data_IF_820675872309
#
_entry.id   IF_820675872309
#
_cell.length_a   1.000
_cell.length_b   1.000
_cell.length_c   1.000
_cell.angle_alpha   90.00
_cell.angle_beta   90.00
_cell.angle_gamma   90.00
#
_symmetry.space_group_name_H-M   'P 1'
#
loop_
_entity.id
_entity.type
_entity.pdbx_description
1 polymer ?
#
# COMPACT_ATOMS: atom_id res chain seq x y z
N UNK A 1 -18.81 -15.40 32.46
CA UNK A 1 -19.92 -15.12 31.56
C UNK A 1 -19.54 -14.71 30.21
N UNK A 2 -19.04 -15.75 28.89
CA UNK A 2 -18.59 -15.13 27.79
C UNK A 2 -19.98 -15.07 27.08
N UNK A 3 -20.36 -13.58 26.58
CA UNK A 3 -21.50 -13.67 25.62
C UNK A 3 -21.36 -14.08 24.40
N UNK A 4 -22.33 -14.80 23.73
CA UNK A 4 -22.14 -15.41 22.24
C UNK A 4 -22.32 -14.14 20.96
N UNK A 5 -21.45 -14.00 20.24
CA UNK A 5 -21.48 -12.75 19.55
C UNK A 5 -22.74 -12.55 18.75
N UNK A 6 -23.04 -11.28 18.34
CA UNK A 6 -24.51 -11.08 17.77
C UNK A 6 -24.67 -11.70 16.62
N UNK A 7 -25.38 -11.82 15.88
CA UNK A 7 -25.77 -11.90 14.64
C UNK A 7 -24.93 -11.10 13.66
N UNK A 8 -24.94 -9.64 14.10
CA UNK A 8 -23.98 -8.50 12.99
C UNK A 8 -22.23 -8.85 13.40
N UNK A 9 -21.78 -9.36 14.37
CA UNK A 9 -20.28 -9.41 14.72
C UNK A 9 -20.16 -10.46 14.01
N UNK A 10 -21.26 -11.69 13.76
CA UNK A 10 -20.59 -13.25 13.35
C UNK A 10 -20.52 -12.97 11.25
N UNK A 11 -21.87 -11.87 11.38
CA UNK A 11 -21.97 -11.54 9.70
C UNK A 11 -20.47 -10.62 9.43
N UNK A 12 -20.02 -9.69 10.41
CA UNK A 12 -18.98 -9.16 10.52
C UNK A 12 -17.90 -9.90 10.06
N UNK A 13 -17.61 -10.66 11.40
CA UNK A 13 -16.01 -11.88 11.38
C UNK A 13 -16.56 -13.01 10.01
N UNK A 14 -17.12 -13.18 8.97
CA UNK A 14 -17.14 -14.06 7.99
C UNK A 14 -16.97 -13.53 6.88
N UNK A 15 -17.58 -12.15 6.47
CA UNK A 15 -17.37 -10.87 5.73
C UNK A 15 -14.97 -10.88 5.82
N UNK A 16 -14.91 -10.49 6.78
CA UNK A 16 -13.33 -10.11 7.45
C UNK A 16 -13.02 -11.45 6.96
N UNK A 17 -12.59 -12.42 7.16
CA UNK A 17 -12.18 -14.00 6.73
C UNK A 17 -12.39 -14.32 5.47
N UNK A 18 -13.35 -13.85 4.60
CA UNK A 18 -13.02 -14.16 3.30
C UNK A 18 -12.57 -13.28 2.58
N UNK A 19 -11.82 -12.02 3.04
CA UNK A 19 -11.23 -11.06 2.21
C UNK A 19 -9.63 -11.38 2.76
N UNK A 20 -9.64 -11.84 4.36
CA UNK A 20 -8.18 -11.94 4.86
C UNK A 20 -7.85 -13.41 3.87
N UNK A 21 -8.94 -14.63 3.80
CA UNK A 21 -8.57 -15.80 3.07
C UNK A 21 -7.98 -15.70 1.72
N UNK A 22 -8.88 -14.32 1.00
CA UNK A 22 -8.79 -13.47 -0.29
C UNK A 22 -7.42 -13.39 -0.76
N UNK A 23 -6.77 -12.98 0.44
CA UNK A 23 -5.07 -12.35 0.28
C UNK A 23 -4.59 -13.47 0.27
N UNK A 24 -4.53 -14.20 1.63
CA UNK A 24 -3.73 -15.40 1.50
C UNK A 24 -3.52 -16.35 0.29
N UNK A 25 -4.54 -16.95 -0.19
CA UNK A 25 -4.53 -17.29 -1.58
C UNK A 25 -4.18 -16.73 -2.94
N UNK A 26 -3.99 -15.22 -3.08
CA UNK A 26 -3.31 -14.39 -3.57
C UNK A 26 -1.89 -14.36 -3.51
N UNK A 27 -1.14 -14.10 -2.08
CA UNK A 27 0.03 -14.37 -1.52
C UNK A 27 0.76 -14.97 -1.95
N UNK A 28 0.02 -16.66 -1.56
CA UNK A 28 0.72 -17.80 -1.83
C UNK A 28 0.51 -18.07 -3.13
N UNK A 29 -0.26 -18.23 -3.99
CA UNK A 29 -0.28 -18.55 -5.13
C UNK A 29 -0.57 -17.89 -6.48
N UNK A 30 -0.79 -16.49 -6.27
CA UNK A 30 -1.23 -15.64 -7.52
C UNK A 30 -2.87 -15.30 -7.60
N UNK A 31 -3.11 -14.90 -8.19
CA UNK A 31 -4.67 -14.48 -8.90
C UNK A 31 -5.03 -15.60 -9.16
N UNK A 32 -4.52 -16.83 -10.05
CA UNK A 32 -4.74 -17.99 -10.68
C UNK A 32 -5.34 -18.73 -9.32
N UNK A 33 -4.57 -18.87 -8.09
CA UNK A 33 -5.21 -19.67 -6.94
C UNK A 33 -6.62 -19.20 -6.35
N UNK A 34 -6.62 -18.12 -6.19
CA UNK A 34 -7.34 -17.74 -5.76
C UNK A 34 -9.22 -17.78 -6.24
N UNK A 35 -9.48 -19.05 -6.01
CA UNK A 35 -10.66 -19.89 -6.65
C UNK A 35 -11.76 -19.77 -5.38
N UNK A 36 -13.14 -19.62 -5.56
CA UNK A 36 -14.42 -19.32 -4.71
C UNK A 36 -13.76 -20.94 -4.30
N UNK A 37 -13.81 -21.70 -4.52
CA UNK A 37 -13.86 -22.94 -3.38
C UNK A 37 -12.23 -22.24 -2.26
N UNK A 38 -11.31 -22.47 -2.57
CA UNK A 38 -9.86 -21.98 -2.03
C UNK A 38 -10.15 -20.96 -0.90
N UNK A 39 -10.71 -20.60 -1.52
CA UNK A 39 -11.13 -18.85 -0.38
C UNK A 39 -12.01 -19.26 0.50
N UNK A 40 -12.77 -19.95 0.17
CA UNK A 40 -14.50 -20.59 1.16
C UNK A 40 -13.71 -21.53 2.15
N UNK A 41 -12.95 -22.42 1.61
CA UNK A 41 -12.17 -23.16 2.62
C UNK A 41 -11.40 -22.84 3.75
N UNK A 42 -10.49 -21.82 3.00
CA UNK A 42 -9.02 -20.65 3.58
C UNK A 42 -10.34 -20.18 4.84
N UNK A 43 -11.70 -19.60 4.53
CA UNK A 43 -12.34 -18.52 5.27
C UNK A 43 -13.16 -19.61 6.44
N UNK A 44 -13.53 -20.64 6.08
CA UNK A 44 -14.00 -21.76 6.98
C UNK A 44 -15.67 -21.35 6.54
N UNK A 45 -16.00 -20.81 5.12
CA UNK A 45 -17.02 -19.87 4.78
C UNK A 45 -17.70 -21.54 4.03
N UNK A 46 -19.06 -21.14 3.70
CA UNK A 46 -19.98 -21.72 2.49
C UNK A 46 -19.37 -21.11 1.19
N UNK A 47 -20.04 -21.48 0.08
CA UNK A 47 -19.50 -20.49 -1.15
C UNK A 47 -20.71 -19.33 -1.36
N UNK A 48 -21.76 -19.94 -0.55
CA UNK A 48 -22.87 -19.02 -1.23
C UNK A 48 -22.69 -17.52 -0.41
N UNK A 49 -21.84 -17.51 0.82
CA UNK A 49 -21.15 -16.46 1.27
C UNK A 49 -20.68 -15.57 0.14
N UNK A 50 -19.95 -15.60 -0.69
CA UNK A 50 -18.80 -14.82 -1.40
C UNK A 50 -20.16 -13.91 -1.99
N UNK A 51 -20.94 -14.82 -2.90
CA UNK A 51 -22.01 -13.93 -3.56
C UNK A 51 -23.25 -13.08 -2.33
N UNK A 52 -23.09 -13.74 -1.23
CA UNK A 52 -24.18 -12.81 -0.35
C UNK A 52 -23.30 -11.26 0.30
N UNK A 53 -22.21 -11.38 0.45
CA UNK A 53 -21.26 -10.78 0.54
C UNK A 53 -20.78 -9.50 0.18
N UNK A 54 -20.47 -10.05 -0.91
CA UNK A 54 -19.83 -9.00 -2.16
C UNK A 54 -20.08 -9.18 -3.83
N UNK A 55 -21.43 -10.07 -3.91
CA UNK A 55 -21.73 -10.17 -5.25
C UNK A 55 -21.09 -11.21 -6.24
N UNK A 56 -19.73 -11.01 -6.32
CA UNK A 56 -18.78 -11.79 -6.95
C UNK A 56 -17.51 -12.29 -6.45
N UNK A 57 -16.90 -13.18 -6.90
CA UNK A 57 -14.99 -13.69 -6.21
C UNK A 57 -14.21 -12.84 -7.18
N UNK A 58 -14.85 -11.42 -8.28
CA UNK A 58 -14.08 -11.07 -8.70
C UNK A 58 -14.04 -9.71 -7.87
N UNK A 59 -15.20 -9.46 -7.16
CA UNK A 59 -15.37 -8.41 -6.22
C UNK A 59 -14.88 -8.33 -4.69
N UNK A 60 -15.05 -9.67 -4.36
CA UNK A 60 -14.03 -9.93 -3.38
C UNK A 60 -12.36 -9.75 -2.93
N UNK A 61 -12.17 -10.56 -4.36
CA UNK A 61 -10.53 -9.86 -4.61
C UNK A 61 -10.17 -9.08 -4.41
N UNK A 62 -11.04 -7.95 -5.81
CA UNK A 62 -10.85 -7.09 -5.95
C UNK A 62 -10.96 -5.79 -4.47
N UNK A 63 -11.65 -6.13 -3.46
CA UNK A 63 -12.08 -5.66 -2.16
C UNK A 63 -10.71 -5.69 -1.33
N UNK A 64 -10.29 -7.39 -1.49
CA UNK A 64 -9.29 -7.84 -0.31
C UNK A 64 -7.95 -6.95 -1.18
N UNK A 65 -7.57 -6.98 -2.11
CA UNK A 65 -6.30 -6.44 -2.51
C UNK A 65 -6.53 -5.01 -2.39
N UNK A 66 -7.76 -4.13 -2.34
CA UNK A 66 -7.81 -2.61 -2.73
C UNK A 66 -7.58 -2.09 -1.10
N UNK A 67 -8.38 -2.95 -0.18
CA UNK A 67 -8.19 -2.89 1.52
C UNK A 67 -6.20 -3.07 1.98
N UNK A 68 -5.73 -4.78 1.27
CA UNK A 68 -4.33 -4.18 1.31
C UNK A 68 -3.61 -2.90 1.07
N UNK A 69 -3.73 -2.47 -0.33
CA UNK A 69 -3.52 -1.38 -0.49
C UNK A 69 -3.65 -0.16 0.05
N UNK A 70 -4.97 0.46 1.06
CA UNK A 70 -4.96 0.90 1.54
C UNK A 70 -4.43 1.04 3.18
N UNK A 71 -4.68 -0.27 3.14
CA UNK A 71 -3.85 -0.63 4.84
C UNK A 71 -2.67 -0.42 4.68
N UNK A 72 -1.72 -0.28 3.49
CA UNK A 72 -0.22 -0.03 3.18
C UNK A 72 0.48 1.45 3.35
N UNK A 73 -0.75 2.13 2.66
CA UNK A 73 -0.63 3.77 2.24
C UNK A 73 -1.06 4.35 3.73
N UNK A 74 -1.70 3.90 4.47
CA UNK A 74 -2.53 4.75 5.66
C UNK A 74 -1.40 5.37 6.26
N UNK A 75 -0.89 4.46 6.83
CA UNK A 75 0.47 5.16 7.49
C UNK A 75 1.24 6.46 7.24
N UNK A 76 1.46 6.23 6.16
CA UNK A 76 2.10 7.30 5.13
C UNK A 76 1.20 8.58 5.55
N UNK A 77 0.19 8.15 4.95
CA UNK A 77 -0.96 9.35 5.31
C UNK A 77 -0.94 9.89 6.54
N UNK A 78 -0.38 8.91 7.18
CA UNK A 78 -1.39 9.61 8.94
C UNK A 78 0.20 10.41 9.34
N UNK A 79 1.53 10.22 8.44
CA UNK A 79 2.74 10.42 9.35
C UNK A 79 2.61 12.38 8.46
N UNK A 80 1.73 12.51 7.57
CA UNK A 80 1.71 13.85 7.24
C UNK A 80 0.34 14.71 7.97
N UNK A 81 0.11 13.82 8.83
CA UNK A 81 -1.20 14.20 9.19
C UNK A 81 -0.91 15.31 10.54
N UNK A 82 0.62 15.00 11.18
CA UNK A 82 1.03 15.32 12.03
C UNK A 82 1.07 17.06 12.17
N UNK A 83 0.70 17.83 13.41
CA UNK A 83 1.10 19.50 13.04
C UNK A 83 2.57 19.36 13.43
N UNK A 84 3.48 19.11 12.86
CA UNK A 84 5.16 19.30 13.11
C UNK A 84 5.87 19.80 11.62
N UNK A 85 6.89 20.67 12.52
CA UNK A 85 7.96 20.88 11.63
C UNK A 85 7.95 20.24 9.85
N UNK A 86 8.35 21.11 8.88
CA UNK A 86 8.37 19.74 7.58
C UNK A 86 9.74 18.90 7.42
N UNK A 87 10.91 19.54 8.42
CA UNK A 87 12.03 18.59 8.11
C UNK A 87 12.22 17.16 9.65
N UNK A 88 10.57 17.63 10.72
CA UNK A 88 10.38 16.57 11.04
C UNK A 88 9.42 15.30 10.50
N UNK A 89 8.47 16.35 9.87
CA UNK A 89 7.67 15.14 9.00
C UNK A 89 8.21 14.64 8.04
N UNK A 90 9.37 15.42 7.21
CA UNK A 90 9.66 14.19 6.24
C UNK A 90 10.40 12.67 6.70
N UNK A 91 11.66 13.04 7.77
CA UNK A 91 11.93 12.28 8.67
C UNK A 91 11.40 11.12 8.98
N UNK A 92 9.97 11.28 9.54
CA UNK A 92 8.74 10.28 9.96
C UNK A 92 8.36 9.80 8.94
N UNK A 93 8.29 10.22 7.58
CA UNK A 93 7.73 9.71 6.09
C UNK A 93 8.75 8.95 5.68
N UNK A 94 10.12 9.17 5.72
CA UNK A 94 10.91 8.58 5.57
C UNK A 94 11.12 6.75 6.58
N UNK A 95 11.25 7.45 7.76
CA UNK A 95 11.05 6.03 8.97
C UNK A 95 10.13 5.48 8.82
N UNK A 96 8.59 6.01 8.45
CA UNK A 96 7.52 4.73 8.08
C UNK A 96 7.85 4.23 6.69
N UNK A 97 8.11 4.79 5.83
CA UNK A 97 8.52 4.24 4.08
C UNK A 97 9.15 2.57 4.59
N UNK A 98 10.65 3.07 5.39
CA UNK A 98 11.89 1.95 6.06
C UNK A 98 11.02 1.06 6.37
N UNK A 99 10.18 1.70 7.42
CA UNK A 99 9.66 0.40 8.14
C UNK A 99 8.62 -0.42 7.77
N UNK A 100 7.79 -0.17 6.85
CA UNK A 100 6.85 -0.27 5.65
C UNK A 100 7.90 -1.58 4.57
N UNK A 101 9.24 -1.34 3.79
CA UNK A 101 10.07 -2.41 3.80
C UNK A 101 10.16 -3.48 4.11
N UNK A 102 10.19 -3.32 5.97
CA UNK A 102 10.84 -4.67 6.55
C UNK A 102 9.89 -5.27 7.17
N UNK A 103 8.29 -4.29 7.56
CA UNK A 103 7.54 -5.28 7.88
C UNK A 103 6.18 -6.41 6.56
N UNK A 104 6.38 -6.02 5.40
CA UNK A 104 5.84 -6.22 4.49
C UNK A 104 6.28 -6.92 3.03
N UNK A 105 7.12 -7.89 3.29
CA UNK A 105 7.55 -8.47 2.12
C UNK A 105 7.15 -9.50 1.94
N UNK A 106 6.31 -10.16 2.91
CA UNK A 106 5.20 -11.75 2.34
C UNK A 106 4.09 -10.38 1.63
N UNK A 107 3.53 -9.38 1.69
CA UNK A 107 2.31 -8.81 1.41
C UNK A 107 2.69 -8.46 0.04
N UNK A 108 4.08 -8.34 -0.95
CA UNK A 108 4.55 -7.48 -1.77
C UNK A 108 3.70 -8.45 -2.95
N UNK A 109 3.60 -9.26 -3.22
CA UNK A 109 2.59 -10.27 -4.36
C UNK A 109 1.30 -9.42 -4.42
N UNK A 110 0.55 -9.71 -2.76
CA UNK A 110 -0.79 -8.95 -3.16
C UNK A 110 -1.04 -7.55 -3.53
N UNK A 111 -0.08 -6.39 -2.88
CA UNK A 111 0.23 -5.24 -3.47
C UNK A 111 0.56 -5.07 -5.09
N UNK A 112 1.66 -5.69 -6.01
CA UNK A 112 1.71 -5.76 -6.75
C UNK A 112 0.44 -6.34 -8.08
N UNK A 113 -0.28 -7.31 -7.45
CA UNK A 113 -1.65 -7.88 -8.24
C UNK A 113 -2.93 -6.41 -8.07
N UNK A 114 -2.83 -5.52 -7.21
CA UNK A 114 -3.52 -4.62 -6.53
C UNK A 114 -3.25 -3.21 -7.90
N UNK A 115 -1.76 -3.32 -7.81
CA UNK A 115 -1.47 -2.01 -8.84
C UNK A 115 -2.16 -2.58 -10.26
N UNK A 116 -1.23 -3.66 -10.57
CA UNK A 116 -1.72 -4.99 -12.15
C UNK A 116 -3.35 -4.59 -12.22
N UNK A 117 -4.30 -4.95 -11.29
CA UNK A 117 -5.53 -4.92 -11.31
C UNK A 117 -6.18 -3.22 -11.88
N UNK A 118 -5.58 -2.55 -10.98
CA UNK A 118 -6.01 -1.10 -11.04
C UNK A 118 -5.29 -0.54 -12.95
N UNK A 119 -4.19 -1.42 -13.51
CA UNK A 119 -4.04 -0.71 -14.51
C UNK A 119 -4.86 -1.61 -15.83
N UNK A 120 -5.94 -2.09 -15.53
CA UNK A 120 -6.55 -3.16 -16.46
C UNK A 120 -8.33 -2.88 -16.07
N UNK A 121 -8.24 -2.51 -14.91
CA UNK A 121 -9.92 -1.93 -14.58
C UNK A 121 -10.54 -0.83 -14.16
N UNK A 122 -11.48 -0.26 -14.75
CA UNK A 122 -11.13 1.21 -14.98
C UNK A 122 -11.93 1.56 -12.97
N UNK A 123 -12.92 0.89 -12.63
CA UNK A 123 -13.58 0.77 -11.62
C UNK A 123 -12.08 0.91 -9.95
N UNK A 124 -10.98 0.14 -10.64
CA UNK A 124 -9.95 0.32 -9.22
C UNK A 124 -9.20 1.08 -9.47
N UNK A 125 -8.98 1.34 -11.32
CA UNK A 125 -7.82 2.26 -11.35
C UNK A 125 -8.31 3.90 -11.02
N UNK A 126 -9.91 4.04 -10.46
CA UNK A 126 -10.24 5.16 -10.01
C UNK A 126 -10.14 5.19 -8.36
N UNK A 127 -10.06 4.61 -7.56
CA UNK A 127 -9.53 4.02 -6.63
C UNK A 127 -8.37 4.41 -6.19
N UNK A 128 -7.54 3.58 -7.05
CA UNK A 128 -6.07 3.87 -6.82
C UNK A 128 -5.18 4.92 -7.76
N UNK A 129 -5.91 5.61 -8.48
CA UNK A 129 -5.71 7.01 -8.74
C UNK A 129 -6.12 8.21 -7.20
N UNK A 130 -7.10 7.76 -6.68
CA UNK A 130 -7.13 8.99 -5.32
C UNK A 130 -6.37 8.30 -4.25
N UNK A 131 -6.45 7.26 -4.42
CA UNK A 131 -5.41 6.98 -2.69
C UNK A 131 -3.60 7.65 -3.70
N UNK A 132 -3.43 7.07 -4.29
CA UNK A 132 -1.93 7.57 -4.69
C UNK A 132 -2.14 9.30 -5.26
N UNK A 133 -2.95 9.55 -5.47
CA UNK A 133 -3.00 11.33 -5.44
C UNK A 133 -3.08 11.91 -4.10
N UNK A 134 -3.83 11.16 -3.21
CA UNK A 134 -3.80 11.68 -1.63
C UNK A 134 -2.39 11.91 -1.22
N UNK A 135 -1.64 10.63 -1.75
CA UNK A 135 -0.33 10.65 -1.26
C UNK A 135 0.47 11.23 -1.99
N UNK A 136 0.53 11.42 -3.29
CA UNK A 136 1.41 12.85 -4.35
C UNK A 136 1.01 13.75 -3.67
N UNK A 137 -0.10 14.80 -3.07
CA UNK A 137 -0.82 15.88 -3.09
C UNK A 137 0.05 16.42 -1.62
N UNK A 138 0.30 15.45 -0.43
CA UNK A 138 0.34 16.01 1.07
C UNK A 138 2.03 15.55 0.48
N UNK A 139 2.65 15.09 -0.19
CA UNK A 139 4.20 14.77 -0.67
C UNK A 139 4.75 16.23 -1.27
N UNK A 140 4.08 16.48 -1.83
CA UNK A 140 4.32 17.68 -3.43
C UNK A 140 3.74 19.01 -2.17
N UNK A 141 2.95 19.17 -1.29
CA UNK A 141 3.02 20.17 0.10
C UNK A 141 4.70 19.78 0.57
N UNK A 142 4.74 19.28 1.16
CA UNK A 142 5.97 18.85 2.43
C UNK A 142 7.27 19.34 1.14
N UNK A 143 7.55 18.89 0.19
CA UNK A 143 8.16 19.43 -0.63
C UNK A 143 8.31 20.95 -0.92
N UNK A 144 7.54 21.52 -1.18
CA UNK A 144 6.82 22.61 -1.45
C UNK A 144 7.40 23.79 -0.04
N UNK A 145 7.29 23.09 0.93
CA UNK A 145 7.58 23.81 2.41
C UNK A 145 8.91 23.56 2.58
N UNK A 146 9.71 22.31 2.66
CA UNK A 146 10.78 22.06 2.27
C UNK A 146 11.77 23.11 1.36
N UNK A 147 11.25 23.46 0.14
CA UNK A 147 11.97 24.30 -0.66
C UNK A 147 11.71 25.48 -0.39
N UNK A 148 10.70 26.22 0.68
CA UNK A 148 10.45 27.19 1.09
C UNK A 148 11.34 27.92 2.45
N UNK A 149 11.48 26.59 2.95
CA UNK A 149 12.76 26.92 3.58
C UNK A 149 14.46 26.98 2.90
N UNK A 150 14.43 26.49 1.87
CA UNK A 150 15.62 26.37 1.08
C UNK A 150 16.43 25.26 1.37
N UNK A 151 15.59 24.35 2.01
CA UNK A 151 16.26 22.83 2.25
C UNK A 151 15.96 22.29 0.67
N UNK A 152 15.65 22.35 0.30
CA UNK A 152 14.90 21.36 -0.75
C UNK A 152 15.38 22.83 -2.34
N UNK A 153 16.36 22.33 -3.25
CA UNK A 153 17.10 23.23 -4.42
C UNK A 153 15.43 23.53 -5.03
N UNK A 154 15.90 24.77 -5.99
CA UNK A 154 14.63 25.97 -6.31
C UNK A 154 14.32 24.94 -8.07
N UNK A 155 15.01 24.04 -8.26
CA UNK A 155 15.14 23.52 -9.60
C UNK A 155 14.13 22.70 -9.65
N UNK A 156 13.43 21.85 -7.72
CA UNK A 156 12.63 20.81 -7.77
C UNK A 156 11.47 20.88 -8.12
N UNK A 157 10.65 20.29 -9.32
CA UNK A 157 9.31 21.00 -9.13
C UNK A 157 8.54 19.75 -8.52
N UNK A 158 7.47 20.06 -7.29
CA UNK A 158 7.26 19.69 -6.07
C UNK A 158 6.31 17.64 -6.49
N UNK A 159 5.50 18.36 -7.78
CA UNK A 159 4.47 17.14 -7.85
C UNK A 159 5.46 16.05 -8.89
N UNK A 160 6.32 16.53 -9.58
CA UNK A 160 6.96 15.54 -10.49
C UNK A 160 8.00 14.84 -9.33
N UNK A 161 8.41 15.52 -8.24
CA UNK A 161 9.27 14.59 -7.36
C UNK A 161 8.58 13.68 -6.46
N UNK A 162 7.16 14.32 -6.15
CA UNK A 162 6.43 13.23 -5.25
C UNK A 162 5.91 12.04 -6.26
N UNK A 163 6.00 12.31 -7.31
CA UNK A 163 5.43 11.01 -8.42
C UNK A 163 6.51 10.48 -8.46
N UNK A 164 7.85 10.54 -8.50
CA UNK A 164 8.69 10.06 -8.62
C UNK A 164 9.48 8.81 -7.33
N UNK A 165 9.07 9.84 -6.28
CA UNK A 165 8.99 9.32 -4.86
C UNK A 165 7.95 8.22 -4.75
N UNK A 166 7.12 7.95 -5.22
CA UNK A 166 6.01 7.01 -5.60
C UNK A 166 6.95 5.92 -6.52
N UNK A 167 6.79 6.45 -7.76
CA UNK A 167 7.56 5.35 -8.48
C UNK A 167 8.79 4.51 -8.03
N UNK A 168 9.77 5.35 -7.46
CA UNK A 168 10.67 4.68 -6.91
C UNK A 168 10.11 3.50 -6.04
N UNK A 169 9.27 3.73 -4.86
CA UNK A 169 8.89 2.87 -3.89
C UNK A 169 8.53 1.74 -4.46
N UNK A 170 7.23 1.80 -5.86
CA UNK A 170 6.86 0.94 -6.32
C UNK A 170 8.15 0.12 -7.16
N UNK A 171 8.99 0.76 -7.35
CA UNK A 171 10.34 0.05 -8.27
C UNK A 171 11.18 -1.02 -7.02
N UNK A 172 11.38 -0.41 -6.43
CA UNK A 172 11.79 -1.42 -5.06
C UNK A 172 11.31 -1.70 -4.66
N UNK A 173 10.15 -1.97 -4.18
CA UNK A 173 9.13 -3.46 -3.98
C UNK A 173 9.29 -4.67 -5.25
N UNK A 174 8.65 -4.30 -6.61
CA UNK A 174 9.38 -4.95 -7.68
C UNK A 174 10.52 -5.35 -7.79
N UNK A 175 11.11 -4.77 -7.59
CA UNK A 175 12.58 -5.34 -8.17
C UNK A 175 13.48 -6.30 -7.00
N UNK A 176 12.43 -5.92 -5.44
CA UNK A 176 13.02 -6.75 -4.82
C UNK A 176 12.09 -8.27 -4.84
N UNK A 177 11.47 -8.41 -5.11
CA UNK A 177 10.77 -9.97 -5.66
C UNK A 177 11.55 -10.17 -7.05
N UNK A 178 11.44 -9.71 -7.89
CA UNK A 178 12.88 -10.32 -9.02
C UNK A 178 13.91 -10.79 -8.72
N UNK A 179 14.84 -10.08 -8.20
CA UNK A 179 16.06 -10.11 -7.68
C UNK A 179 16.04 -9.92 -6.11
N UNK A 180 15.76 -11.17 -5.21
CA UNK A 180 15.58 -11.12 -3.88
C UNK A 180 17.13 -10.63 -3.43
N UNK A 181 18.08 -11.90 -4.07
CA UNK A 181 20.13 -11.88 -3.77
C UNK A 181 20.62 -10.37 -3.49
N UNK A 182 20.02 -9.51 -4.68
CA UNK A 182 20.50 -8.12 -4.80
C UNK A 182 20.05 -7.19 -4.84
N UNK A 183 18.16 -7.08 -4.67
CA UNK A 183 17.74 -6.09 -4.22
C UNK A 183 17.11 -6.39 -3.26
N UNK A 184 17.80 -5.82 -2.00
CA UNK A 184 17.33 -5.97 -0.63
C UNK A 184 16.58 -4.88 -0.13
N UNK A 185 15.30 -4.66 -0.11
CA UNK A 185 14.44 -3.53 -0.05
C UNK A 185 14.63 -2.29 0.80
N UNK A 186 14.97 -2.55 1.58
CA UNK A 186 15.99 -1.55 2.56
C UNK A 186 17.07 -1.09 2.55
N UNK A 187 18.32 -1.51 2.11
CA UNK A 187 18.98 -1.14 1.56
C UNK A 187 18.35 -0.11 0.48
N UNK A 188 17.76 -0.77 -0.80
CA UNK A 188 17.48 0.39 -1.78
C UNK A 188 16.95 1.62 -1.60
N UNK A 189 15.91 1.92 -0.56
CA UNK A 189 15.16 2.84 0.63
C UNK A 189 16.26 3.59 0.86
N UNK A 190 16.81 2.90 1.57
CA UNK A 190 17.92 3.77 2.69
C UNK A 190 18.65 4.70 1.87
N UNK A 191 18.87 3.77 0.50
CA UNK A 191 19.91 4.64 -0.64
C UNK A 191 20.06 5.56 -1.29
N UNK A 192 17.77 5.75 -1.59
CA UNK A 192 17.17 6.38 -2.23
C UNK A 192 16.66 7.64 -1.17
N UNK A 193 16.55 7.30 -0.05
CA UNK A 193 16.43 8.29 1.22
C UNK A 193 17.45 8.95 1.04
N UNK A 194 18.60 8.68 1.47
CA UNK A 194 20.06 9.15 1.75
C UNK A 194 20.17 10.52 -0.27
N UNK A 195 19.99 10.10 -0.80
CA UNK A 195 20.13 10.73 -2.44
C UNK A 195 19.36 11.62 -2.28
N UNK A 196 17.94 11.16 -1.14
CA UNK A 196 16.85 13.41 -1.58
C UNK A 196 17.78 13.63 -0.12
N UNK A 197 18.23 13.75 0.74
CA UNK A 197 18.82 14.04 1.50
C UNK A 197 20.43 14.94 0.72
N UNK A 198 20.69 13.99 0.40
CA UNK A 198 21.99 15.05 -0.12
C UNK A 198 21.82 15.81 -1.24
N UNK A 199 20.82 15.59 -2.16
CA UNK A 199 20.19 16.29 -3.47
C UNK A 199 19.77 17.98 -2.76
N UNK A 200 19.13 17.76 -1.22
CA UNK A 200 18.72 18.75 -0.28
C UNK A 200 19.84 20.09 0.01
N UNK A 201 20.71 19.17 0.22
CA UNK A 201 21.97 19.67 1.17
C UNK A 201 23.47 20.10 -0.11
N UNK A 202 22.88 20.20 -1.27
CA UNK A 202 23.99 20.27 -2.57
C UNK A 202 23.33 21.89 -3.08
N UNK A 203 24.11 23.12 -2.46
CA UNK A 203 24.00 24.29 -2.86
C UNK A 203 24.63 24.16 -4.61
#
# INVERSE_FOLDING_TARGET
MTTSPSADERSSATRQALLDAARRCVRDGGLASATSRHITTEAGANLGAITYYFGSKDDLIAEALFGALEQRISPALEAFAADAPPTETLLAVVQQLLAEFRRNEDEAPVYLEALLLATRDARYRERAVTLYGSLRARLAELITDLAAQGIVPSWVEPTAMASLVLACANGIVLQSRLDPDHADPLALATQFAGLLVAAATSD
#
